data_IF_432182779897
#
_entry.id   IF_432182779897
#
_cell.length_a   1.000
_cell.length_b   1.000
_cell.length_c   1.000
_cell.angle_alpha   90.00
_cell.angle_beta   90.00
_cell.angle_gamma   90.00
#
_symmetry.space_group_name_H-M   'P 1'
#
loop_
_entity.id
_entity.type
_entity.pdbx_description
1 polymer ?
#
# COMPACT_ATOMS: atom_id res chain seq x y z
N UNK A 1 -14.95 5.38 -12.38
CA UNK A 1 -14.63 5.41 -11.35
C UNK A 1 -13.55 4.54 -10.79
N UNK A 2 -12.65 5.26 -9.99
CA UNK A 2 -11.37 4.59 -9.59
C UNK A 2 -11.56 3.26 -8.84
N UNK A 3 -10.25 2.31 -9.03
CA UNK A 3 -10.51 0.56 -9.30
C UNK A 3 -10.71 1.06 -7.12
N UNK A 4 -9.66 1.43 -6.76
CA UNK A 4 -10.06 2.14 -5.39
C UNK A 4 -11.46 1.85 -4.55
N UNK A 5 -12.18 3.09 -4.98
CA UNK A 5 -13.59 3.30 -4.95
C UNK A 5 -14.26 2.34 -4.62
N UNK A 6 -14.37 0.86 -6.03
CA UNK A 6 -15.04 0.39 -6.26
C UNK A 6 -15.00 -1.26 -5.08
N UNK A 7 -13.54 -1.05 -5.02
CA UNK A 7 -13.40 -1.89 -3.76
C UNK A 7 -13.66 -1.32 -2.73
N UNK A 8 -13.87 0.15 -2.14
CA UNK A 8 -14.22 0.21 -0.63
C UNK A 8 -15.29 0.64 -0.64
N UNK A 9 -16.73 1.30 -1.94
CA UNK A 9 -17.59 1.46 -1.61
C UNK A 9 -18.75 0.10 -1.74
N UNK A 10 -18.26 -1.15 -0.88
CA UNK A 10 -19.48 -1.87 -0.34
C UNK A 10 -20.67 -1.89 -0.18
N UNK A 11 -21.85 -2.49 -0.33
CA UNK A 11 -23.19 -2.74 -0.19
C UNK A 11 -23.05 -2.12 0.80
N UNK A 12 -23.07 -2.58 1.74
CA UNK A 12 -22.71 -1.71 3.79
C UNK A 12 -22.38 -0.61 3.37
N UNK A 13 -21.06 0.12 3.15
CA UNK A 13 -20.94 1.16 2.91
C UNK A 13 -21.39 2.33 2.20
N UNK A 14 -22.28 1.84 1.11
CA UNK A 14 -23.08 3.02 0.45
C UNK A 14 -24.64 2.64 0.92
N UNK A 15 -24.98 1.41 1.86
CA UNK A 15 -25.71 1.82 2.85
C UNK A 15 -25.76 3.12 3.44
N UNK A 16 -24.46 2.93 4.43
CA UNK A 16 -24.53 3.91 5.16
C UNK A 16 -24.17 5.56 4.57
N UNK A 17 -23.75 5.58 3.77
CA UNK A 17 -23.70 6.86 3.25
C UNK A 17 -25.35 6.99 2.98
N UNK A 18 -26.39 6.63 2.76
CA UNK A 18 -27.21 7.24 2.09
C UNK A 18 -28.16 7.26 3.33
N UNK A 19 -28.24 6.60 4.66
CA UNK A 19 -28.84 7.16 5.73
C UNK A 19 -27.94 7.88 6.31
N UNK A 20 -26.87 8.71 6.07
CA UNK A 20 -26.41 9.82 6.73
C UNK A 20 -26.31 11.31 5.47
N UNK A 21 -26.92 10.79 4.60
CA UNK A 21 -27.67 11.90 3.27
C UNK A 21 -25.71 12.14 2.47
N UNK A 22 -24.80 11.31 2.50
CA UNK A 22 -23.75 11.21 1.76
C UNK A 22 -23.98 10.96 0.41
N UNK A 23 -24.87 10.31 0.12
CA UNK A 23 -25.15 9.36 -1.13
C UNK A 23 -24.45 10.13 -2.50
N UNK A 24 -25.11 11.74 -2.40
CA UNK A 24 -24.94 12.10 -3.40
C UNK A 24 -22.90 13.03 -3.47
N UNK A 25 -22.41 13.11 -2.49
CA UNK A 25 -20.61 13.51 -2.79
C UNK A 25 -19.60 11.76 -2.67
N UNK A 26 -21.03 10.37 -2.66
CA UNK A 26 -20.48 9.55 -3.05
C UNK A 26 -20.57 9.27 -4.38
N UNK A 27 -21.74 10.19 -5.13
CA UNK A 27 -22.93 9.20 -6.38
C UNK A 27 -21.99 9.98 -7.51
N UNK A 28 -20.36 9.48 -7.50
CA UNK A 28 -19.68 9.88 -8.77
C UNK A 28 -20.53 8.10 -9.67
N UNK A 29 -21.33 8.59 -10.60
CA UNK A 29 -21.83 7.62 -11.55
C UNK A 29 -21.26 6.42 -11.65
N UNK A 30 -22.06 5.51 -11.26
CA UNK A 30 -21.59 3.82 -11.74
C UNK A 30 -20.92 3.61 -12.89
N UNK A 31 -19.92 4.13 -13.21
CA UNK A 31 -19.14 3.50 -14.66
C UNK A 31 -18.96 1.77 -14.35
N UNK A 32 -18.92 1.34 -15.61
CA UNK A 32 -18.52 -0.29 -15.44
C UNK A 32 -17.32 -0.59 -14.74
N UNK A 33 -17.91 -1.21 -14.34
CA UNK A 33 -16.23 -2.35 -13.63
C UNK A 33 -15.30 -2.09 -14.34
N UNK A 34 -14.12 -1.15 -13.49
CA UNK A 34 -12.61 -1.31 -13.80
C UNK A 34 -12.39 -2.22 -13.95
N UNK A 35 -11.74 -3.31 -14.12
CA UNK A 35 -10.94 -4.44 -14.41
C UNK A 35 -9.67 -3.77 -13.22
N UNK A 36 -8.74 -2.86 -14.62
CA UNK A 36 -7.25 -2.58 -14.27
C UNK A 36 -7.57 -1.71 -13.16
N UNK A 37 -6.13 -1.57 -12.22
CA UNK A 37 -5.70 -1.34 -11.21
C UNK A 37 -5.58 0.37 -11.85
N UNK A 38 -5.67 1.10 -11.18
CA UNK A 38 -5.34 2.90 -11.45
C UNK A 38 -3.99 2.73 -10.90
N UNK A 39 -3.37 3.65 -12.35
CA UNK A 39 -2.13 3.88 -12.17
C UNK A 39 -2.01 4.79 -10.94
N UNK A 40 -0.54 4.86 -10.47
CA UNK A 40 0.39 5.73 -9.95
C UNK A 40 0.71 6.82 -10.77
N UNK A 41 -0.07 7.99 -11.18
CA UNK A 41 0.66 9.72 -11.31
C UNK A 41 1.13 9.92 -10.92
N UNK A 42 1.85 11.15 -11.90
CA UNK A 42 3.52 11.50 -11.53
C UNK A 42 3.14 12.04 -9.52
N UNK A 43 2.08 12.68 -9.64
CA UNK A 43 1.87 13.65 -8.12
C UNK A 43 1.86 12.34 -7.01
N UNK A 44 0.84 11.26 -7.21
CA UNK A 44 0.91 9.91 -6.31
C UNK A 44 3.01 9.23 -5.98
N UNK A 45 3.56 9.19 -7.39
CA UNK A 45 4.81 8.81 -7.39
C UNK A 45 5.40 9.73 -6.54
N UNK A 46 5.43 10.79 -6.76
CA UNK A 46 6.40 12.35 -6.10
C UNK A 46 6.12 11.99 -4.76
N UNK A 47 4.44 12.01 -4.48
CA UNK A 47 4.49 12.08 -3.35
C UNK A 47 4.78 10.72 -2.16
N UNK A 48 5.05 9.43 -2.41
CA UNK A 48 5.63 8.55 -2.12
C UNK A 48 7.44 8.78 -2.00
N UNK A 49 7.65 9.35 -3.07
CA UNK A 49 8.88 9.54 -2.76
C UNK A 49 9.64 10.00 -1.77
N UNK A 50 8.65 11.52 -1.59
CA UNK A 50 8.60 12.53 -0.33
C UNK A 50 8.72 12.00 0.88
N UNK A 51 8.37 10.81 1.15
CA UNK A 51 8.15 10.38 2.36
C UNK A 51 9.23 9.17 3.31
N UNK A 52 9.34 8.73 4.33
CA UNK A 52 10.00 8.41 4.80
C UNK A 52 9.78 7.28 6.11
N UNK A 53 8.22 7.18 5.68
CA UNK A 53 7.52 6.01 6.26
C UNK A 53 6.26 6.24 5.83
N UNK A 54 5.30 4.67 6.13
CA UNK A 54 3.62 4.24 5.38
C UNK A 54 3.45 3.51 6.44
N UNK A 55 1.79 3.52 6.82
CA UNK A 55 1.49 2.23 7.13
C UNK A 55 1.17 1.16 6.58
N UNK A 56 1.62 -0.29 6.34
CA UNK A 56 1.01 -1.60 6.04
C UNK A 56 0.44 -2.16 6.52
N UNK A 57 -1.21 -2.23 5.98
CA UNK A 57 -1.88 -3.19 6.61
C UNK A 57 -2.16 -4.47 5.66
N UNK A 58 -2.26 -5.52 6.37
CA UNK A 58 -2.68 -6.74 5.80
C UNK A 58 -3.85 -7.43 6.97
N UNK A 59 -4.32 -8.68 6.57
CA UNK A 59 -5.33 -9.38 7.64
C UNK A 59 -4.64 -10.78 7.34
N UNK A 60 -4.54 -11.61 8.48
CA UNK A 60 -4.29 -12.47 8.85
C UNK A 60 -5.57 -13.76 9.13
N UNK A 61 -4.98 -15.19 8.85
CA UNK A 61 -6.17 -16.24 8.60
C UNK A 61 -7.35 -16.33 9.24
N UNK A 62 -7.14 -15.78 10.48
CA UNK A 62 -7.78 -15.51 11.42
C UNK A 62 -9.16 -14.55 10.82
N UNK A 63 -8.80 -13.36 9.94
CA UNK A 63 -9.96 -12.63 9.36
C UNK A 63 -9.55 -11.07 10.27
N UNK A 64 -8.35 -11.04 11.34
CA UNK A 64 -8.41 -9.64 12.09
C UNK A 64 -7.20 -9.08 11.26
N UNK A 65 -7.50 -7.36 11.15
CA UNK A 65 -6.75 -7.00 10.73
C UNK A 65 -5.28 -6.38 11.50
N UNK A 66 -4.11 -6.46 10.47
CA UNK A 66 -2.99 -6.10 11.30
C UNK A 66 -2.20 -4.97 10.55
N UNK A 67 -1.89 -4.37 11.79
CA UNK A 67 -0.94 -2.82 10.80
C UNK A 67 0.01 -2.68 11.33
N UNK A 68 1.15 -2.08 10.68
CA UNK A 68 2.63 -2.11 11.32
C UNK A 68 2.85 -0.75 10.58
N UNK A 69 3.81 0.22 11.41
CA UNK A 69 4.87 1.07 10.56
C UNK A 69 6.10 0.53 9.76
N UNK A 70 6.11 1.19 8.49
CA UNK A 70 7.49 0.60 7.79
C UNK A 70 7.98 2.08 7.60
N UNK A 71 9.45 1.95 7.86
CA UNK A 71 10.18 3.28 8.40
C UNK A 71 11.49 3.11 7.51
N UNK A 72 12.10 4.22 6.54
CA UNK A 72 13.14 4.37 6.03
C UNK A 72 13.60 5.79 5.74
N UNK A 73 14.97 5.96 5.19
CA UNK A 73 15.04 7.26 4.72
C UNK A 73 14.15 7.92 3.83
N UNK A 74 13.91 8.64 3.36
CA UNK A 74 12.73 9.47 2.41
C UNK A 74 13.05 8.83 0.79
N UNK A 75 12.33 8.39 0.52
CA UNK A 75 12.40 7.82 -0.45
C UNK A 75 13.03 6.45 -0.56
N UNK A 76 12.74 5.45 0.48
CA UNK A 76 13.32 4.36 0.53
C UNK A 76 12.30 2.90 -0.16
N UNK A 77 10.86 3.99 -0.26
CA UNK A 77 9.85 3.36 -1.20
C UNK A 77 10.00 3.50 -2.51
N UNK A 78 10.17 2.56 -3.44
CA UNK A 78 11.02 2.63 -4.70
C UNK A 78 9.20 2.59 -5.96
N UNK A 79 9.31 3.46 -6.64
CA UNK A 79 8.07 3.97 -7.30
C UNK A 79 8.90 2.58 -8.62
N UNK A 80 8.29 1.61 -9.15
CA UNK A 80 9.17 0.95 -10.30
C UNK A 80 8.65 0.96 -11.60
N UNK A 81 6.73 1.62 -11.62
CA UNK A 81 6.53 1.78 -12.75
C UNK A 81 4.89 1.47 -12.28
N UNK A 82 4.15 2.45 -13.39
CA UNK A 82 2.81 3.15 -12.37
C UNK A 82 1.94 2.22 -11.54
N UNK A 83 2.47 0.57 -11.66
CA UNK A 83 1.13 -0.04 -10.91
C UNK A 83 2.00 -0.92 -9.95
N UNK A 84 3.28 -0.82 -9.43
CA UNK A 84 4.57 -1.43 -8.93
C UNK A 84 5.31 -0.17 -7.72
N UNK A 85 5.21 -1.01 -6.32
CA UNK A 85 6.17 0.04 -5.63
C UNK A 85 7.09 -1.37 -4.67
N UNK A 86 7.81 -0.87 -4.80
CA UNK A 86 9.66 -2.02 -3.71
C UNK A 86 10.11 -1.33 -2.70
N UNK A 87 10.30 -2.13 -1.78
CA UNK A 87 11.35 -1.51 -1.05
C UNK A 87 11.89 -2.64 -0.18
N UNK A 88 12.88 -2.48 0.38
CA UNK A 88 13.67 -3.62 1.04
C UNK A 88 13.37 -3.67 2.23
N UNK A 89 12.72 -5.06 2.87
CA UNK A 89 12.37 -5.45 4.31
C UNK A 89 13.72 -5.27 5.09
N UNK A 90 14.48 -4.93 6.08
CA UNK A 90 15.46 -5.12 6.98
C UNK A 90 14.95 -5.89 8.23
N UNK A 91 15.66 -6.53 8.51
CA UNK A 91 15.48 -7.27 9.70
C UNK A 91 15.49 -6.34 11.33
N UNK A 92 14.03 -6.64 11.19
CA UNK A 92 13.47 -5.79 12.37
C UNK A 92 13.33 -6.45 13.81
N UNK A 93 12.03 -6.34 14.53
CA UNK A 93 11.38 -7.06 15.78
C UNK A 93 11.20 -8.48 15.57
N UNK A 94 11.34 -9.68 14.78
CA UNK A 94 11.36 -10.47 13.77
C UNK A 94 9.90 -11.16 14.57
N UNK A 95 8.98 -10.57 14.21
CA UNK A 95 7.39 -10.99 14.60
C UNK A 95 7.14 -11.33 13.17
N UNK A 96 7.28 -11.20 11.99
CA UNK A 96 7.00 -11.52 10.62
C UNK A 96 5.75 -11.71 10.37
N UNK A 97 4.32 -10.87 11.39
CA UNK A 97 3.78 -11.43 11.07
C UNK A 97 3.22 -10.53 10.02
N UNK A 98 3.20 -9.38 9.28
CA UNK A 98 2.87 -8.96 8.09
C UNK A 98 2.98 -9.81 6.80
N UNK A 99 4.71 -10.16 7.28
CA UNK A 99 4.83 -11.77 6.14
C UNK A 99 4.06 -12.80 6.08
N UNK A 100 4.27 -13.33 7.27
CA UNK A 100 2.85 -14.24 7.34
C UNK A 100 1.59 -14.08 6.55
N UNK A 101 1.38 -13.20 7.21
CA UNK A 101 -0.02 -13.15 6.50
C UNK A 101 -0.46 -12.52 5.08
N UNK A 102 0.67 -12.08 4.35
CA UNK A 102 0.80 -11.72 2.93
C UNK A 102 1.26 -13.18 2.49
N UNK A 103 1.43 -14.25 2.48
CA UNK A 103 1.86 -15.22 2.36
C UNK A 103 -0.04 -16.35 2.15
N UNK A 104 -0.51 -15.71 2.98
CA UNK A 104 -1.93 -16.59 3.21
C UNK A 104 -2.82 -15.75 2.03
N UNK A 105 -3.01 -14.31 2.21
CA UNK A 105 -3.87 -13.66 1.76
C UNK A 105 -3.07 -12.18 1.29
N UNK A 106 -2.62 -11.92 0.28
CA UNK A 106 -1.99 -10.94 -0.29
C UNK A 106 -2.32 -9.97 -0.55
N UNK A 107 -3.64 -9.60 0.01
CA UNK A 107 -4.13 -8.37 -0.45
C UNK A 107 -4.17 -7.30 1.10
N UNK A 108 -3.67 -5.99 0.79
CA UNK A 108 -2.66 -5.18 1.48
C UNK A 108 -3.65 -3.86 1.27
N UNK A 109 -3.38 -3.20 2.35
CA UNK A 109 -3.63 -1.28 2.33
C UNK A 109 -2.88 -0.71 3.02
N UNK A 110 -2.32 -0.06 1.91
CA UNK A 110 -0.98 1.39 2.31
C UNK A 110 -1.33 2.50 2.53
N UNK A 111 -0.83 3.21 3.51
CA UNK A 111 -1.54 4.50 3.61
C UNK A 111 -0.35 5.21 4.01
N UNK A 112 -0.32 6.70 3.07
CA UNK A 112 1.24 7.36 3.24
C UNK A 112 0.45 8.79 3.68
N UNK A 113 1.40 9.39 5.00
CA UNK A 113 0.67 10.18 5.57
C UNK A 113 1.81 11.23 5.59
N UNK A 114 1.43 12.46 4.51
CA UNK A 114 2.25 13.63 5.37
C UNK A 114 1.59 14.34 6.74
N UNK A 115 1.75 14.43 7.87
CA UNK A 115 1.27 15.25 8.92
C UNK A 115 1.42 17.29 8.41
N UNK A 116 2.67 17.30 8.26
CA UNK A 116 3.08 18.31 8.20
C UNK A 116 1.92 19.29 7.10
N UNK A 117 2.24 18.90 5.73
CA UNK A 117 0.97 18.99 4.39
C UNK A 117 -0.15 18.86 4.75
N UNK A 118 -0.63 18.00 5.53
CA UNK A 118 -2.34 17.68 5.83
C UNK A 118 -2.64 16.54 4.73
N UNK A 119 -1.34 16.02 4.01
CA UNK A 119 -1.63 15.12 2.79
C UNK A 119 -1.61 13.39 2.77
N UNK A 120 -2.46 12.68 2.32
CA UNK A 120 -2.30 11.17 2.41
C UNK A 120 -3.13 10.46 1.36
N UNK A 121 -2.24 9.03 1.28
CA UNK A 121 -2.87 8.73 0.05
C UNK A 121 -2.93 7.16 0.34
N UNK A 122 -4.22 6.72 0.23
CA UNK A 122 -4.59 5.14 -0.20
C UNK A 122 -4.32 4.25 -0.85
N UNK A 123 -3.69 3.41 -0.38
CA UNK A 123 -3.62 1.98 -1.75
C UNK A 123 -3.91 1.13 -1.51
N UNK A 124 -4.97 0.14 -2.40
CA UNK A 124 -5.43 -1.24 -2.20
C UNK A 124 -3.91 -2.28 -3.25
N UNK A 125 -3.56 -3.06 -2.90
CA UNK A 125 -3.14 -3.43 -3.72
C UNK A 125 -2.69 -5.03 -3.38
N UNK A 126 -1.86 -6.01 -4.04
CA UNK A 126 -1.10 -7.15 -3.35
C UNK A 126 0.16 -7.25 -2.78
N UNK A 127 0.46 -8.02 -2.38
CA UNK A 127 2.28 -7.62 -1.99
C UNK A 127 2.61 -9.53 -2.23
N UNK A 128 3.52 -9.47 -2.14
CA UNK A 128 4.40 -10.58 -2.35
C UNK A 128 5.96 -10.24 -1.41
N UNK A 129 6.84 -10.63 -0.54
CA UNK A 129 8.22 -11.23 -0.26
C UNK A 129 8.83 -11.94 -0.89
N UNK A 130 9.28 -11.62 -1.42
CA UNK A 130 10.82 -12.02 -1.95
C UNK A 130 12.21 -12.57 -1.14
N UNK A 131 12.98 -13.36 -1.15
CA UNK A 131 14.23 -13.64 -0.71
C UNK A 131 15.33 -12.79 -1.58
N UNK A 132 16.09 -11.95 -1.19
CA UNK A 132 17.33 -11.20 -1.72
C UNK A 132 17.56 -12.34 -3.07
N UNK A 133 18.09 -13.24 -2.58
CA UNK A 133 19.18 -14.19 -3.30
C UNK A 133 18.49 -14.94 -4.34
N UNK A 134 16.66 -14.48 -4.18
CA UNK A 134 16.11 -15.06 -5.57
C UNK A 134 15.81 -13.85 -6.69
N UNK A 135 16.15 -12.76 -6.71
CA UNK A 135 16.03 -11.57 -7.32
C UNK A 135 17.02 -10.43 -6.87
N UNK A 136 18.09 -10.43 -6.89
CA UNK A 136 19.50 -9.55 -7.18
C UNK A 136 19.32 -8.43 -7.98
N UNK A 137 18.91 -8.60 -8.65
CA UNK A 137 18.80 -6.98 -10.24
C UNK A 137 17.67 -6.44 -9.18
N UNK A 138 16.54 -6.71 -8.60
CA UNK A 138 15.95 -6.06 -8.10
C UNK A 138 16.23 -5.65 -6.52
N UNK A 139 17.20 -6.31 -6.43
CA UNK A 139 17.73 -5.74 -4.53
C UNK A 139 18.55 -4.69 -5.15
N UNK A 140 19.59 -4.62 -5.92
CA UNK A 140 20.28 -3.59 -6.57
C UNK A 140 19.92 -2.14 -6.93
N UNK A 141 18.63 -2.22 -7.51
CA UNK A 141 17.47 -1.21 -7.96
C UNK A 141 17.32 -0.59 -6.68
N UNK A 142 16.93 -1.54 -5.46
CA UNK A 142 16.61 -0.69 -4.32
C UNK A 142 17.42 -0.29 -3.14
N UNK A 143 18.76 -0.30 -3.90
CA UNK A 143 19.98 -0.39 -2.53
C UNK A 143 20.15 1.37 -2.09
N UNK A 144 19.62 1.63 -2.92
CA UNK A 144 19.43 3.62 -2.58
C UNK A 144 18.32 4.50 -3.01
N UNK A 145 17.43 5.05 -2.31
CA UNK A 145 18.12 5.00 -0.50
C UNK A 145 17.09 3.58 -0.24
N UNK A 146 17.53 3.28 1.07
CA UNK A 146 17.14 2.39 1.51
C UNK A 146 17.40 2.34 3.15
N UNK A 147 16.58 1.81 4.04
CA UNK A 147 16.68 1.63 4.76
C UNK A 147 18.14 0.70 5.67
N UNK A 148 18.64 1.40 6.81
CA UNK A 148 19.52 0.55 7.07
C UNK A 148 19.67 -0.86 8.07
N UNK A 149 20.32 -1.74 8.11
CA UNK A 149 20.31 -2.92 8.53
C UNK A 149 20.38 -4.35 7.66
N UNK A 150 20.34 -5.04 8.29
CA UNK A 150 20.36 -6.26 7.55
C UNK A 150 19.30 -6.70 7.09
N UNK A 151 19.34 -6.43 5.12
CA UNK A 151 18.21 -6.97 4.31
C UNK A 151 17.84 -8.47 4.53
N UNK A 152 16.35 -8.41 4.68
CA UNK A 152 15.87 -10.10 4.29
C UNK A 152 15.26 -10.27 3.23
N UNK A 153 14.75 -9.15 2.87
CA UNK A 153 13.58 -9.35 1.43
C UNK A 153 13.46 -8.70 1.03
#
# INVERSE_FOLDING_TARGET
>A
MSRFNQLAQTTAVRQVQEEMGSAKAAGRRVREPVEEPDPLDARSADFIRSLDGFLFSSVGETGWPYIQFKGGPQGFVHVLDPYTLAFLDVRGNRQYVTTGNVRGDDRVALFFIDHARQTRLKLYGHASAVPVDENLELAERLESPRTEGKVEQ
#
